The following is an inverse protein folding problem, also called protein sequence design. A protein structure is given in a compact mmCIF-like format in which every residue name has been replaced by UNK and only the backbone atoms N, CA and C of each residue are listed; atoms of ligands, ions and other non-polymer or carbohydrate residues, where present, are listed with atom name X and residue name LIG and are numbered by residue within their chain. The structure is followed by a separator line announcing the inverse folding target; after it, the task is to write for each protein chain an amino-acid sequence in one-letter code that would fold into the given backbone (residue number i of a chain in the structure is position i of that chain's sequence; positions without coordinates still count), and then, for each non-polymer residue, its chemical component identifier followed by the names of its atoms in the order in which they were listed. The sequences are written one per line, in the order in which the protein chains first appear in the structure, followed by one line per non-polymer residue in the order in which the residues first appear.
data_IF_441941146305
#
_entry.id   IF_441941146305
#
_cell.length_a   1.000
_cell.length_b   1.000
_cell.length_c   1.000
_cell.angle_alpha   90.00
_cell.angle_beta   90.00
_cell.angle_gamma   90.00
#
_symmetry.space_group_name_H-M   'P 1'
#
loop_
_entity.id
_entity.type
_entity.pdbx_description
1 polymer ?
#
# COMPACT_ATOMS: atom_id res chain seq x y z
N UNK A 1 2.38 41.71 -13.55
CA UNK A 1 0.73 40.44 -12.80
C UNK A 1 1.33 39.74 -11.86
N UNK A 2 0.89 40.08 -10.70
CA UNK A 2 1.75 38.93 -9.39
C UNK A 2 0.75 37.87 -9.37
N UNK A 3 0.74 36.42 -9.66
CA UNK A 3 0.10 35.36 -8.95
C UNK A 3 0.86 35.25 -7.88
N UNK A 4 -0.20 36.26 -6.99
CA UNK A 4 -0.15 35.48 -5.50
C UNK A 4 -0.29 34.28 -5.14
N UNK A 5 -0.26 33.33 -5.05
CA UNK A 5 -0.07 31.97 -4.43
C UNK A 5 -0.63 31.30 -2.95
N UNK A 6 -2.24 31.35 -2.89
CA UNK A 6 -2.88 31.42 -1.59
C UNK A 6 -2.43 30.49 -0.90
N UNK A 7 -1.72 31.11 0.18
CA UNK A 7 -1.32 29.91 1.46
C UNK A 7 -3.02 29.42 2.30
N UNK A 8 -2.46 28.27 2.14
CA UNK A 8 -3.88 26.88 2.85
C UNK A 8 -3.04 27.02 4.24
N UNK A 9 -2.99 28.04 5.03
CA UNK A 9 -2.60 27.46 6.32
C UNK A 9 -3.24 27.36 7.21
N UNK A 10 -3.76 25.98 6.96
CA UNK A 10 -4.51 25.76 7.98
C UNK A 10 -4.36 24.21 8.41
N UNK A 11 -2.90 24.33 8.61
CA UNK A 11 -1.93 23.56 9.09
C UNK A 11 -2.08 22.48 10.66
N UNK A 12 -3.22 21.76 10.72
CA UNK A 12 -3.88 20.60 12.07
C UNK A 12 -2.27 20.04 12.63
N UNK A 13 -1.87 20.83 13.20
CA UNK A 13 -0.44 19.89 13.79
C UNK A 13 -0.88 18.13 14.62
N UNK A 14 0.04 17.09 14.05
CA UNK A 14 -0.05 15.82 14.42
C UNK A 14 0.10 15.35 15.93
N UNK A 15 -1.13 14.54 16.29
CA UNK A 15 -0.47 13.83 17.35
C UNK A 15 0.21 12.59 17.11
N UNK A 16 1.11 11.84 17.41
CA UNK A 16 1.72 11.02 16.74
C UNK A 16 2.34 9.45 18.14
N UNK A 17 1.68 8.58 17.58
CA UNK A 17 2.13 7.66 18.74
C UNK A 17 4.01 6.92 18.12
N UNK A 18 4.76 6.92 18.72
CA UNK A 18 6.21 6.43 18.27
C UNK A 18 5.85 4.74 19.56
N UNK A 19 6.33 3.70 17.96
CA UNK A 19 6.24 2.38 19.11
C UNK A 19 7.77 1.77 18.75
N UNK A 20 8.63 1.13 19.20
CA UNK A 20 9.96 0.86 18.75
C UNK A 20 10.67 -0.13 20.26
N UNK A 21 10.47 -1.20 20.17
CA UNK A 21 11.13 -2.04 21.85
C UNK A 21 12.94 -2.19 22.02
N UNK A 22 13.01 -1.14 20.89
CA UNK A 22 14.89 -0.78 21.36
C UNK A 22 14.76 1.06 21.87
N UNK A 23 15.00 1.28 23.35
CA UNK A 23 15.23 2.41 23.68
C UNK A 23 15.75 3.32 22.75
N UNK A 24 17.11 2.94 22.06
CA UNK A 24 17.64 3.60 21.57
C UNK A 24 17.12 4.10 19.86
N UNK A 25 16.78 3.20 19.60
CA UNK A 25 15.34 3.44 18.41
C UNK A 25 14.31 3.97 18.71
N UNK A 26 13.59 4.21 19.52
CA UNK A 26 12.86 4.73 20.15
C UNK A 26 13.02 6.56 19.96
N UNK A 27 14.15 6.67 20.56
CA UNK A 27 14.57 8.27 21.07
C UNK A 27 14.74 8.83 19.91
N UNK A 28 15.48 8.01 18.82
CA UNK A 28 15.79 8.59 17.32
C UNK A 28 14.99 8.76 16.67
N UNK A 29 13.80 8.04 16.36
CA UNK A 29 12.64 8.10 15.97
C UNK A 29 12.04 8.92 16.58
N UNK A 30 11.73 9.20 17.77
CA UNK A 30 10.83 10.21 18.51
C UNK A 30 11.56 11.62 18.41
N UNK A 31 13.19 11.70 18.33
CA UNK A 31 13.89 13.10 17.92
C UNK A 31 13.82 13.22 16.56
N UNK A 32 13.22 12.65 15.56
CA UNK A 32 12.96 13.11 13.99
C UNK A 32 11.62 13.41 13.98
N UNK A 33 11.16 12.67 14.48
CA UNK A 33 9.20 13.28 14.47
C UNK A 33 9.01 14.41 15.28
N UNK A 34 9.92 14.87 15.93
CA UNK A 34 9.92 15.71 17.04
C UNK A 34 10.13 17.21 15.81
N UNK A 35 11.17 17.21 15.21
CA UNK A 35 11.86 18.12 14.70
C UNK A 35 11.20 18.15 13.02
N UNK A 36 9.96 17.31 13.17
CA UNK A 36 9.25 17.97 12.13
C UNK A 36 8.17 19.31 12.28
N UNK A 37 8.24 19.66 11.57
CA UNK A 37 7.38 20.88 11.88
C UNK A 37 5.69 20.70 12.11
N UNK A 38 5.15 19.65 11.35
CA UNK A 38 3.76 18.98 11.18
C UNK A 38 3.76 18.31 12.22
N UNK A 39 4.72 17.99 12.83
CA UNK A 39 4.08 17.58 14.31
C UNK A 39 4.27 18.16 15.90
N UNK A 40 2.74 18.54 16.36
CA UNK A 40 2.94 19.01 17.76
C UNK A 40 2.97 17.70 18.91
N UNK A 41 3.23 16.72 18.88
CA UNK A 41 2.80 15.58 19.99
C UNK A 41 3.47 14.74 19.45
N UNK A 42 4.47 13.75 19.94
CA UNK A 42 4.80 12.11 19.74
C UNK A 42 4.83 12.05 21.50
N UNK A 43 3.74 10.74 21.55
CA UNK A 43 3.97 9.68 22.25
C UNK A 43 4.86 8.35 22.27
N UNK A 44 5.70 8.18 23.33
CA UNK A 44 6.89 7.27 22.69
C UNK A 44 5.87 5.61 23.75
N UNK A 45 6.25 4.99 23.48
CA UNK A 45 5.80 3.34 23.88
C UNK A 45 7.06 2.41 23.58
N UNK A 46 7.05 1.39 24.74
CA UNK A 46 8.65 -0.23 24.05
C UNK A 46 7.57 -0.90 23.74
N UNK A 47 6.58 -0.64 24.17
CA UNK A 47 5.57 -2.16 23.76
C UNK A 47 4.40 -1.89 23.10
N UNK A 48 3.71 -2.77 22.39
CA UNK A 48 2.34 -3.06 22.30
C UNK A 48 1.68 -2.88 23.37
N UNK A 49 1.57 -3.24 24.38
CA UNK A 49 0.78 -3.36 25.50
C UNK A 49 1.06 -1.83 26.02
N UNK A 50 1.82 -1.01 25.88
CA UNK A 50 2.10 0.36 26.66
C UNK A 50 1.05 1.07 25.30
N UNK A 51 1.72 1.32 23.99
CA UNK A 51 0.56 1.34 23.12
C UNK A 51 -1.02 0.87 22.92
N UNK A 52 -0.80 0.11 23.67
CA UNK A 52 -2.51 -0.11 23.52
C UNK A 52 -2.82 0.50 24.40
N UNK A 53 -2.21 0.72 26.09
CA UNK A 53 -3.05 1.03 27.20
C UNK A 53 -2.83 2.64 26.67
N UNK A 54 -2.13 3.74 26.21
CA UNK A 54 -2.34 4.75 25.73
C UNK A 54 -3.32 4.97 24.91
N UNK A 55 -3.48 3.86 24.08
CA UNK A 55 -5.23 4.09 23.19
C UNK A 55 -6.38 3.63 23.77
N UNK A 56 -6.16 3.02 24.77
CA UNK A 56 -7.46 2.70 25.80
C UNK A 56 -8.06 3.42 26.70
N UNK A 57 -8.27 4.69 25.88
CA UNK A 57 -9.54 5.90 26.08
C UNK A 57 -9.38 6.07 28.28
N UNK A 58 -8.31 5.50 28.66
CA UNK A 58 -8.02 5.75 30.38
C UNK A 58 -6.71 6.82 30.44
N UNK A 59 -5.82 7.04 29.52
CA UNK A 59 -4.76 8.03 29.64
C UNK A 59 -5.33 9.59 29.70
N UNK A 60 -5.52 10.18 30.59
CA UNK A 60 -5.51 11.96 30.77
C UNK A 60 -4.84 12.23 29.51
N UNK A 61 -4.28 12.27 28.90
CA UNK A 61 -3.69 12.97 28.41
C UNK A 61 -4.25 13.08 26.53
N UNK A 62 -5.21 12.10 26.42
CA UNK A 62 -6.02 11.51 25.21
C UNK A 62 -7.06 11.36 24.97
N UNK A 63 -7.95 11.56 26.46
CA UNK A 63 -8.77 11.36 26.66
C UNK A 63 -9.90 12.75 25.55
N UNK A 64 -9.53 14.08 26.19
CA UNK A 64 -10.37 15.03 25.32
C UNK A 64 -10.03 15.11 23.93
N UNK A 65 -9.41 14.48 23.25
CA UNK A 65 -9.67 14.30 21.61
C UNK A 65 -10.59 13.32 21.47
N UNK A 66 -10.90 12.14 22.22
CA UNK A 66 -11.99 11.09 22.01
C UNK A 66 -13.38 11.91 21.92
N UNK A 67 -13.42 12.59 23.12
CA UNK A 67 -14.80 13.54 23.10
C UNK A 67 -15.23 14.27 22.27
N UNK A 68 -13.68 14.97 21.54
CA UNK A 68 -14.34 15.74 20.36
C UNK A 68 -14.15 15.20 18.76
N UNK A 69 -14.79 13.94 19.31
CA UNK A 69 -14.80 12.49 17.87
C UNK A 69 -13.83 12.76 17.21
N UNK A 70 -12.61 12.67 17.53
CA UNK A 70 -11.01 13.16 16.75
C UNK A 70 -10.42 11.38 16.89
N UNK A 71 -9.22 10.87 16.44
CA UNK A 71 -8.80 9.66 16.51
C UNK A 71 -7.56 10.47 17.40
N UNK A 72 -7.34 9.28 18.38
CA UNK A 72 -7.05 9.10 20.01
C UNK A 72 -5.53 9.66 19.42
N UNK A 73 -4.47 9.33 18.15
CA UNK A 73 -3.66 9.41 17.80
C UNK A 73 -4.00 9.63 16.31
N UNK A 74 -3.31 10.43 15.56
CA UNK A 74 -3.97 10.78 14.18
C UNK A 74 -2.82 10.05 13.62
N UNK A 75 -1.48 9.65 13.58
CA UNK A 75 -0.88 8.38 13.54
C UNK A 75 -0.07 7.26 14.37
N UNK A 76 0.20 6.57 13.90
CA UNK A 76 0.88 5.00 14.81
C UNK A 76 2.38 5.24 13.66
N UNK A 77 3.59 5.02 14.43
CA UNK A 77 4.59 5.10 13.88
C UNK A 77 5.33 3.91 14.68
N UNK A 78 5.30 2.45 13.68
CA UNK A 78 5.18 1.14 15.03
C UNK A 78 6.35 0.28 14.45
N UNK A 79 7.49 -0.01 15.33
CA UNK A 79 8.26 -1.20 14.36
C UNK A 79 7.87 -2.41 14.30
N UNK A 80 8.11 -3.46 13.13
CA UNK A 80 7.45 -4.61 12.38
C UNK A 80 8.36 -5.55 13.80
N UNK A 81 9.13 -5.30 13.91
CA UNK A 81 9.75 -6.45 15.14
C UNK A 81 9.66 -5.99 16.18
N UNK A 82 9.01 -6.57 17.23
CA UNK A 82 8.98 -6.39 18.43
C UNK A 82 8.32 -7.81 19.21
N UNK A 83 8.80 -7.86 20.28
CA UNK A 83 9.04 -9.36 21.11
C UNK A 83 7.60 -8.96 21.89
N UNK A 84 6.52 -10.03 21.57
CA UNK A 84 4.91 -10.28 22.34
C UNK A 84 3.89 -9.75 21.09
N UNK A 85 3.67 -8.77 20.96
CA UNK A 85 2.95 -8.84 19.80
C UNK A 85 3.59 -7.87 18.49
N UNK A 86 4.00 -8.86 17.65
CA UNK A 86 4.60 -7.47 16.02
C UNK A 86 3.46 -6.40 15.98
N UNK A 87 3.97 -5.49 15.52
CA UNK A 87 3.46 -4.37 14.91
C UNK A 87 2.53 -4.61 13.54
N UNK A 88 2.55 -5.60 13.00
CA UNK A 88 1.97 -5.92 12.27
C UNK A 88 0.94 -6.78 13.04
N UNK A 89 0.65 -7.59 14.24
CA UNK A 89 -0.44 -7.95 14.67
C UNK A 89 -1.30 -6.67 15.48
N UNK A 90 -0.85 -5.51 15.97
CA UNK A 90 -1.12 -4.43 16.49
C UNK A 90 -1.95 -3.58 15.24
N UNK A 91 -1.46 -4.12 14.14
CA UNK A 91 -2.13 -2.75 12.87
C UNK A 91 -3.59 -3.48 12.67
N UNK A 92 -4.15 -4.36 13.00
CA UNK A 92 -5.18 -4.98 13.01
C UNK A 92 -6.18 -4.69 14.33
N UNK A 93 -5.33 -4.12 15.38
CA UNK A 93 -6.34 -3.60 16.73
C UNK A 93 -6.35 -2.27 16.18
N UNK A 94 -5.48 -1.49 15.51
CA UNK A 94 -5.57 -0.23 15.21
C UNK A 94 -6.83 0.23 14.02
N UNK A 95 -6.93 -0.86 12.80
CA UNK A 95 -7.78 -0.68 11.91
C UNK A 95 -9.38 -1.02 12.14
N UNK A 96 -9.55 -1.86 13.87
CA UNK A 96 -10.66 -1.33 14.63
C UNK A 96 -11.17 -0.25 14.79
N UNK A 97 -10.51 0.51 15.46
CA UNK A 97 -10.43 1.69 16.35
C UNK A 97 -11.21 2.88 14.79
N UNK A 98 -12.08 3.77 15.91
CA UNK A 98 -12.99 4.56 14.98
C UNK A 98 -13.19 5.67 15.83
N UNK A 99 -12.49 6.82 14.89
CA UNK A 99 -11.65 6.93 14.23
C UNK A 99 -10.62 6.13 14.02
N UNK A 100 -9.90 5.54 12.92
CA UNK A 100 -8.64 4.71 12.95
C UNK A 100 -7.20 5.01 12.47
N UNK A 101 -6.35 5.51 13.46
CA UNK A 101 -5.35 6.30 12.77
C UNK A 101 -4.71 5.75 11.98
N UNK A 102 -3.69 6.62 10.95
CA UNK A 102 -2.96 6.27 10.50
C UNK A 102 -1.70 5.23 10.38
N UNK A 103 -1.31 4.34 10.05
CA UNK A 103 -0.29 3.37 10.61
C UNK A 103 0.90 3.82 9.64
N UNK A 104 2.11 3.93 10.11
CA UNK A 104 3.36 4.13 9.16
C UNK A 104 4.19 2.91 10.20
N UNK A 105 5.06 1.83 9.28
CA UNK A 105 6.29 1.14 9.69
C UNK A 105 6.85 1.44 9.86
N UNK A 106 8.07 1.24 10.66
CA UNK A 106 9.28 1.36 11.04
C UNK A 106 10.07 0.09 11.33
N UNK A 107 11.17 0.14 10.44
CA UNK A 107 12.21 -1.43 10.64
C UNK A 107 13.09 -0.99 10.02
N UNK A 108 14.45 -1.74 10.82
CA UNK A 108 15.94 -2.39 10.13
C UNK A 108 15.93 -2.92 8.80
N UNK A 109 14.88 -4.11 8.23
CA UNK A 109 15.10 -4.91 7.48
C UNK A 109 13.59 -4.55 6.53
N UNK A 110 14.28 -4.79 5.11
CA UNK A 110 13.94 -3.85 4.00
C UNK A 110 12.79 -5.23 3.13
N UNK A 111 12.95 -6.26 3.85
CA UNK A 111 12.52 -7.83 3.34
C UNK A 111 11.11 -7.81 4.38
N UNK A 112 11.08 -7.13 5.51
CA UNK A 112 9.84 -6.76 6.48
C UNK A 112 8.87 -5.44 5.93
N UNK A 113 9.24 -4.84 5.04
CA UNK A 113 8.50 -3.77 4.57
C UNK A 113 7.42 -4.49 3.40
N UNK A 114 7.87 -5.53 3.11
CA UNK A 114 7.03 -6.12 2.37
C UNK A 114 6.01 -6.84 2.53
N UNK A 115 6.03 -7.46 3.81
CA UNK A 115 4.63 -8.13 4.45
C UNK A 115 3.94 -7.18 5.03
N UNK A 116 4.12 -5.93 5.37
CA UNK A 116 3.41 -4.94 5.88
C UNK A 116 2.66 -4.14 5.11
N UNK A 117 2.74 -3.99 4.03
CA UNK A 117 1.69 -3.66 2.76
C UNK A 117 0.35 -4.72 2.93
N UNK A 118 0.14 -5.79 2.98
CA UNK A 118 -0.72 -6.52 3.04
C UNK A 118 -1.71 -5.95 3.55
N UNK A 119 -1.08 -5.28 5.19
CA UNK A 119 -1.85 -5.10 6.37
C UNK A 119 -2.29 -3.61 6.21
N UNK A 120 -2.74 -2.74 5.85
CA UNK A 120 -2.85 -1.76 5.35
C UNK A 120 -2.10 -0.53 6.14
N UNK A 121 -0.76 -0.25 6.16
CA UNK A 121 0.28 0.17 6.28
C UNK A 121 -0.13 1.73 5.20
N UNK A 122 -0.22 3.00 5.51
CA UNK A 122 0.12 4.30 4.89
C UNK A 122 1.11 4.08 4.15
N UNK A 123 2.53 4.12 4.94
CA UNK A 123 3.60 3.78 5.05
C UNK A 123 5.17 2.90 5.47
N UNK A 124 5.79 3.44 5.22
CA UNK A 124 6.91 2.63 6.06
C UNK A 124 8.63 3.22 5.39
N UNK A 125 9.23 3.05 7.28
CA UNK A 125 10.85 4.32 6.90
C UNK A 125 11.62 3.14 7.57
N UNK A 126 12.62 2.83 6.91
CA UNK A 126 13.80 2.18 7.06
C UNK A 126 14.84 2.78 7.92
N UNK A 127 15.14 2.12 8.84
CA UNK A 127 16.53 2.28 9.72
C UNK A 127 17.40 2.15 9.21
N UNK A 128 18.44 3.38 9.22
CA UNK A 128 18.43 4.08 10.04
C UNK A 128 17.48 5.25 9.39
N UNK A 129 17.04 6.18 10.78
CA UNK A 129 16.10 7.30 10.24
C UNK A 129 17.15 8.24 9.38
N UNK A 130 16.41 8.65 8.35
CA UNK A 130 16.53 9.72 7.53
C UNK A 130 15.11 10.67 7.42
N UNK A 131 15.46 12.12 8.04
CA UNK A 131 14.71 13.33 8.33
C UNK A 131 13.88 13.59 7.18
N UNK A 132 14.18 13.73 6.02
CA UNK A 132 13.20 13.36 4.85
C UNK A 132 12.85 12.36 4.53
N UNK A 133 12.79 11.24 4.71
CA UNK A 133 12.66 10.24 4.93
C UNK A 133 11.00 10.03 5.37
N UNK A 134 11.39 10.82 6.53
CA UNK A 134 10.28 10.71 8.06
C UNK A 134 9.11 12.01 7.64
N UNK A 135 9.79 13.10 7.16
CA UNK A 135 8.80 14.41 6.85
C UNK A 135 7.93 13.86 5.57
N UNK A 136 8.21 13.12 4.20
CA UNK A 136 7.41 12.41 3.94
C UNK A 136 6.30 11.00 3.85
N UNK A 137 7.09 10.48 4.72
CA UNK A 137 5.65 9.67 5.56
C UNK A 137 4.86 10.46 6.28
N UNK A 138 5.19 11.72 7.00
CA UNK A 138 4.33 12.86 7.65
C UNK A 138 3.21 13.59 6.11
N UNK A 139 3.69 13.46 5.55
CA UNK A 139 2.93 14.54 4.11
C UNK A 139 2.18 13.66 4.22
N UNK A 140 2.23 12.10 3.67
CA UNK A 140 1.56 11.36 3.47
C UNK A 140 0.37 11.05 4.38
N UNK A 141 0.32 11.16 5.85
CA UNK A 141 -0.45 10.85 7.06
C UNK A 141 -1.52 12.35 6.93
N UNK A 142 -0.81 13.18 6.39
CA UNK A 142 -1.79 14.70 6.39
C UNK A 142 -2.54 14.52 5.38
N UNK A 143 -2.10 14.55 4.82
CA UNK A 143 -3.37 14.04 3.01
C UNK A 143 -4.20 13.03 3.09
N UNK A 144 -4.25 12.05 3.84
CA UNK A 144 -5.34 11.01 4.10
C UNK A 144 -5.63 11.56 5.22
N UNK A 145 -5.66 12.33 6.21
CA UNK A 145 -6.24 13.19 6.93
C UNK A 145 -7.18 14.06 6.54
N UNK A 146 -6.71 15.16 5.13
CA UNK A 146 -7.71 16.04 4.88
C UNK A 146 -8.33 15.23 3.92
N UNK A 147 -7.93 14.41 3.05
CA UNK A 147 -8.95 13.16 2.50
C UNK A 147 -10.46 12.91 3.28
N UNK A 148 -9.97 12.67 4.10
CA UNK A 148 -11.34 12.00 5.05
C UNK A 148 -11.91 12.66 5.79
N UNK A 149 -11.59 14.80 5.70
CA UNK A 149 -12.32 15.68 6.42
C UNK A 149 -13.08 16.78 5.11
N UNK A 150 -13.13 16.60 4.23
CA UNK A 150 -13.83 17.05 2.93
C UNK A 150 -14.87 16.08 2.97
N UNK A 151 -16.13 16.61 2.53
CA UNK A 151 -16.99 16.47 2.16
C UNK A 151 -16.93 16.12 0.13
N UNK A 152 -16.97 14.95 -0.23
CA UNK A 152 -16.47 14.83 -1.66
C UNK A 152 -17.64 15.74 -2.76
N UNK A 153 -17.16 16.43 -3.28
CA UNK A 153 -18.34 17.20 -4.43
C UNK A 153 -18.30 16.26 -5.38
N UNK A 154 -19.25 15.99 -5.69
CA UNK A 154 -19.66 15.62 -6.47
C UNK A 154 -18.97 13.98 -7.53
N UNK A 155 -18.90 12.70 -6.99
CA UNK A 155 -18.60 11.89 -7.19
C UNK A 155 -20.45 11.73 -8.25
N UNK A 156 -20.89 11.82 -8.77
CA UNK A 156 -21.95 11.21 -10.12
C UNK A 156 -22.02 9.67 -9.92
N UNK A 157 -22.81 9.29 -9.35
CA UNK A 157 -23.90 8.36 -10.22
C UNK A 157 -22.96 6.59 -10.01
N UNK A 158 -23.74 6.06 -8.98
CA UNK A 158 -22.75 4.42 -9.15
C UNK A 158 -23.81 4.07 -7.60
N UNK A 159 -24.87 3.00 -7.66
CA UNK A 159 -25.30 2.54 -6.39
C UNK A 159 -24.81 1.95 -6.00
N UNK A 160 -24.90 1.89 -4.55
CA UNK A 160 -24.15 1.46 -3.48
C UNK A 160 -24.41 -0.44 -3.30
N UNK A 161 -23.38 -1.15 -4.02
CA UNK A 161 -23.56 -2.45 -4.42
C UNK A 161 -22.58 -3.50 -4.80
N UNK A 162 -21.28 -2.94 -4.70
CA UNK A 162 -19.62 -3.74 -4.99
C UNK A 162 -18.54 -3.30 -4.09
N UNK A 163 -18.38 -4.30 -3.36
CA UNK A 163 -16.55 -3.68 -2.49
C UNK A 163 -15.63 -3.69 -3.64
N UNK A 164 -15.16 -2.41 -4.35
CA UNK A 164 -14.19 -2.93 -5.08
C UNK A 164 -12.63 -3.18 -4.66
N UNK A 165 -12.72 -4.53 -5.62
CA UNK A 165 -11.26 -5.09 -4.59
C UNK A 165 -10.01 -4.90 -5.62
N UNK A 166 -10.04 -3.55 -6.13
CA UNK A 166 -9.34 -3.01 -7.00
C UNK A 166 -7.94 -2.58 -6.12
N UNK A 167 -6.70 -3.38 -5.89
CA UNK A 167 -5.60 -3.48 -5.54
C UNK A 167 -4.84 -2.31 -6.12
N UNK A 168 -4.07 -1.38 -5.48
CA UNK A 168 -3.29 -0.85 -5.92
C UNK A 168 -1.77 -0.73 -5.37
N UNK A 169 -0.80 -0.97 -6.29
CA UNK A 169 0.56 -1.08 -6.48
C UNK A 169 1.10 0.05 -6.22
N UNK A 170 2.00 0.29 -5.22
CA UNK A 170 2.66 1.95 -5.39
C UNK A 170 4.19 1.33 -5.39
N UNK A 171 4.22 2.24 -6.82
CA UNK A 171 5.91 2.20 -7.50
C UNK A 171 6.87 3.26 -7.25
N UNK A 172 7.88 2.86 -6.98
CA UNK A 172 8.75 4.61 -6.70
C UNK A 172 9.58 4.73 -8.28
N UNK A 173 9.69 5.61 -8.79
CA UNK A 173 9.52 6.60 -9.79
C UNK A 173 10.40 7.90 -9.68
N UNK A 174 11.90 8.10 -9.70
CA UNK A 174 12.80 9.17 -9.38
C UNK A 174 12.16 9.79 -8.48
N UNK A 175 12.40 9.19 -6.90
CA UNK A 175 11.69 9.97 -5.68
C UNK A 175 10.65 10.11 -5.49
N UNK A 176 9.16 10.16 -6.69
CA UNK A 176 7.95 10.49 -6.39
C UNK A 176 7.29 8.84 -6.51
N UNK A 177 6.39 8.64 -5.80
CA UNK A 177 5.30 7.64 -5.74
C UNK A 177 4.15 7.38 -6.67
N UNK A 178 4.32 6.54 -7.43
CA UNK A 178 3.06 6.37 -8.51
C UNK A 178 2.27 5.30 -8.04
N UNK A 179 0.76 5.63 -7.92
CA UNK A 179 -0.20 3.94 -7.68
C UNK A 179 -0.36 3.83 -8.73
N UNK A 180 -0.61 2.48 -8.93
CA UNK A 180 -0.45 1.98 -10.10
C UNK A 180 -2.23 0.82 -9.85
N UNK A 181 -3.05 1.05 -9.88
CA UNK A 181 -4.71 -0.06 -9.89
C UNK A 181 -4.40 -1.40 -10.65
N UNK A 182 -4.49 -2.14 -9.94
CA UNK A 182 -4.64 -3.53 -10.49
C UNK A 182 -5.17 -3.43 -11.70
N UNK A 183 -6.59 -3.15 -11.99
CA UNK A 183 -7.21 -2.95 -13.16
C UNK A 183 -6.38 -1.92 -14.27
N UNK A 184 -5.49 -1.67 -14.32
CA UNK A 184 -4.29 -0.96 -15.06
C UNK A 184 -3.15 -1.30 -16.08
N UNK A 185 -2.97 -2.55 -14.30
CA UNK A 185 -2.31 -3.69 -15.10
C UNK A 185 -2.53 -4.65 -16.19
N UNK A 186 -2.22 -5.11 -17.41
CA UNK A 186 -2.28 -5.47 -18.29
C UNK A 186 -1.71 -7.55 -18.51
N UNK A 187 -0.29 -6.90 -18.20
CA UNK A 187 0.43 -8.10 -17.97
C UNK A 187 1.57 -8.01 -17.52
N UNK A 188 2.31 -8.93 -16.76
CA UNK A 188 3.54 -8.49 -15.59
C UNK A 188 5.14 -9.59 -16.43
N UNK A 189 5.94 -8.79 -16.49
CA UNK A 189 7.07 -9.97 -16.82
C UNK A 189 8.17 -9.99 -15.38
N UNK A 190 8.37 -11.14 -14.97
CA UNK A 190 9.94 -11.56 -14.23
C UNK A 190 11.24 -10.87 -14.75
N UNK A 191 11.77 -9.93 -13.98
CA UNK A 191 12.94 -9.50 -14.37
C UNK A 191 14.00 -9.94 -13.08
N UNK A 192 14.71 -10.67 -13.30
CA UNK A 192 15.66 -11.20 -11.38
C UNK A 192 14.80 -11.19 -10.59
N UNK A 193 14.81 -10.49 -9.19
CA UNK A 193 14.47 -10.50 -8.12
C UNK A 193 12.73 -9.38 -8.24
N UNK A 194 12.95 -8.75 -8.84
CA UNK A 194 11.77 -7.66 -9.68
C UNK A 194 10.87 -7.95 -10.70
N UNK A 195 9.58 -7.49 -10.42
CA UNK A 195 8.64 -7.70 -11.78
C UNK A 195 8.08 -6.20 -12.30
N UNK A 196 8.33 -6.99 -13.67
CA UNK A 196 7.78 -5.27 -14.48
C UNK A 196 6.34 -5.18 -14.97
N UNK A 197 5.68 -4.88 -14.19
CA UNK A 197 4.24 -4.08 -14.47
C UNK A 197 3.88 -3.86 -15.97
N UNK A 198 3.41 -4.36 -16.62
CA UNK A 198 3.14 -3.42 -17.58
C UNK A 198 1.35 -2.63 -17.70
N UNK A 199 1.51 -1.61 -17.91
CA UNK A 199 -0.18 -0.99 -17.72
C UNK A 199 -0.21 -0.51 -19.24
N UNK A 200 -1.69 0.71 -19.72
CA UNK A 200 -2.17 1.45 -20.70
C UNK A 200 -0.61 2.83 -20.83
N UNK A 201 -0.59 2.75 -19.49
CA UNK A 201 0.32 4.05 -20.37
C UNK A 201 1.53 3.87 -19.69
N UNK A 202 2.35 2.94 -19.75
CA UNK A 202 3.94 2.84 -19.37
C UNK A 202 4.27 1.03 -18.94
N UNK A 203 5.83 1.05 -18.49
CA UNK A 203 5.88 0.47 -17.53
C UNK A 203 6.27 0.77 -16.51
N UNK A 204 6.24 -0.40 -15.15
CA UNK A 204 6.57 -0.41 -13.86
C UNK A 204 7.26 -1.10 -13.05
N UNK A 205 8.72 -1.06 -12.49
CA UNK A 205 9.29 -1.87 -11.59
C UNK A 205 8.88 -1.97 -10.42
N UNK A 206 8.54 -3.40 -10.19
CA UNK A 206 8.28 -3.38 -8.55
C UNK A 206 9.00 -4.29 -7.97
N UNK A 207 9.48 -4.61 -6.31
CA UNK A 207 9.92 -5.83 -6.27
C UNK A 207 9.24 -6.45 -5.60
N UNK A 208 8.08 -7.04 -6.20
CA UNK A 208 7.29 -7.93 -5.98
C UNK A 208 7.14 -9.65 -6.74
N UNK A 209 7.84 -10.49 -5.70
CA UNK A 209 7.66 -11.60 -6.58
C UNK A 209 6.90 -12.36 -7.77
N UNK A 210 6.95 -12.98 -8.87
CA UNK A 210 5.41 -12.67 -9.73
C UNK A 210 4.68 -14.16 -9.07
N UNK A 211 5.71 -14.78 -8.17
CA UNK A 211 4.88 -15.59 -7.41
C UNK A 211 3.24 -15.28 -6.32
N UNK A 212 4.00 -13.69 -6.04
CA UNK A 212 3.41 -13.36 -5.19
C UNK A 212 1.87 -12.96 -5.73
N UNK A 213 2.43 -11.81 -6.96
CA UNK A 213 1.75 -11.24 -7.43
C UNK A 213 0.71 -12.37 -8.21
N UNK A 214 0.97 -13.82 -8.64
CA UNK A 214 -0.29 -14.20 -9.00
C UNK A 214 -0.75 -14.77 -8.18
N UNK A 215 -0.45 -15.30 -6.99
CA UNK A 215 -1.54 -15.42 -6.16
C UNK A 215 -2.78 -14.37 -5.33
N UNK A 216 -1.84 -12.99 -5.17
CA UNK A 216 -2.79 -11.76 -5.12
C UNK A 216 -4.06 -11.51 -6.22
N UNK A 217 -3.33 -11.50 -7.71
CA UNK A 217 -4.43 -11.27 -8.62
C UNK A 217 -5.23 -12.79 -8.93
N UNK A 218 -5.14 -13.81 -8.49
CA UNK A 218 -5.90 -14.99 -9.48
C UNK A 218 -7.33 -14.87 -9.34
N UNK A 219 -8.25 -14.37 -8.20
CA UNK A 219 -9.25 -14.11 -7.83
C UNK A 219 -10.01 -13.27 -8.92
N UNK A 220 -8.87 -11.84 -9.19
CA UNK A 220 -8.85 -10.62 -10.35
C UNK A 220 -8.94 -10.86 -11.57
N UNK A 221 -9.01 -12.27 -12.00
CA UNK A 221 -8.48 -12.65 -13.18
C UNK A 221 -7.21 -12.76 -13.83
N UNK A 222 -6.45 -12.08 -12.93
CA UNK A 222 -5.11 -12.75 -13.66
C UNK A 222 -4.57 -14.35 -14.02
N UNK A 223 -3.72 -14.78 -14.53
CA UNK A 223 -3.23 -16.23 -15.16
C UNK A 223 -1.90 -16.05 -15.20
N UNK A 224 -1.18 -16.87 -14.56
CA UNK A 224 0.08 -17.37 -14.97
C UNK A 224 0.31 -18.17 -16.31
N UNK A 225 0.56 -17.51 -17.57
CA UNK A 225 1.28 -18.43 -18.78
C UNK A 225 2.20 -19.00 -18.87
N UNK A 226 3.76 -18.06 -18.17
CA UNK A 226 5.28 -19.17 -18.37
C UNK A 226 5.58 -18.53 -16.95
N UNK A 227 6.93 -18.92 -16.69
CA UNK A 227 7.45 -18.92 -15.56
C UNK A 227 7.59 -17.09 -15.31
N UNK A 228 8.03 -16.93 -16.26
CA UNK A 228 8.47 -14.90 -16.43
C UNK A 228 6.89 -14.13 -16.41
N UNK A 229 5.73 -14.98 -16.86
CA UNK A 229 4.66 -13.96 -17.07
C UNK A 229 3.31 -14.10 -16.36
N UNK A 230 2.69 -12.96 -16.36
CA UNK A 230 1.32 -13.05 -15.68
C UNK A 230 0.42 -12.39 -16.30
N UNK A 231 -0.86 -12.44 -16.91
CA UNK A 231 -1.56 -11.82 -17.97
C UNK A 231 -2.79 -11.52 -17.06
N UNK A 232 -3.56 -10.25 -17.77
CA UNK A 232 -5.36 -10.20 -17.26
C UNK A 232 -5.82 -10.77 -18.02
N UNK A 233 -6.61 -12.07 -17.89
CA UNK A 233 -7.15 -12.59 -18.93
C UNK A 233 -7.89 -11.93 -19.86
N UNK A 234 -8.79 -11.19 -19.17
CA UNK A 234 -9.81 -10.23 -20.48
C UNK A 234 -9.13 -9.91 -21.64
N UNK A 235 -7.90 -9.53 -20.99
CA UNK A 235 -6.65 -8.47 -22.08
C UNK A 235 -6.59 -9.90 -23.17
N UNK A 236 -6.47 -11.01 -23.22
CA UNK A 236 -6.19 -11.74 -24.01
C UNK A 236 -7.01 -12.24 -25.47
N UNK A 237 -6.69 -11.50 -26.71
CA UNK A 237 -7.68 -11.99 -27.54
C UNK A 237 -7.38 -13.16 -28.26
N UNK A 238 -6.30 -13.98 -28.82
CA UNK A 238 -5.91 -14.94 -28.89
C UNK A 238 -4.89 -15.71 -28.55
N UNK A 239 -5.32 -17.26 -28.38
CA UNK A 239 -4.16 -18.10 -28.64
C UNK A 239 -3.91 -19.08 -29.53
N UNK A 240 -2.51 -18.85 -30.07
CA UNK A 240 -1.88 -19.16 -31.42
C UNK A 240 -0.89 -20.14 -31.20
N UNK A 241 -0.96 -21.23 -31.91
CA UNK A 241 0.12 -22.54 -32.03
C UNK A 241 1.55 -21.84 -33.04
N UNK A 242 2.81 -21.42 -32.46
CA UNK A 242 3.57 -21.07 -32.80
C UNK A 242 4.95 -22.21 -33.51
N UNK A 243 5.89 -21.77 -33.80
CA UNK A 243 7.24 -22.70 -34.10
C UNK A 243 7.68 -23.09 -32.41
N UNK A 244 7.58 -22.90 -31.28
CA UNK A 244 7.89 -22.87 -30.25
C UNK A 244 7.11 -23.54 -29.15
N UNK A 245 5.54 -23.81 -29.56
CA UNK A 245 4.46 -23.81 -28.59
C UNK A 245 3.65 -22.79 -28.83
N UNK A 246 2.68 -23.14 -27.56
CA UNK A 246 1.42 -21.79 -27.79
C UNK A 246 1.56 -20.41 -27.33
N UNK A 247 1.29 -19.21 -27.83
CA UNK A 247 1.18 -18.20 -27.69
C UNK A 247 0.16 -17.41 -27.36
N UNK A 248 0.40 -16.19 -26.97
CA UNK A 248 -1.41 -15.41 -26.39
C UNK A 248 -1.07 -14.22 -27.61
N UNK A 249 -1.88 -13.81 -27.27
CA UNK A 249 -1.86 -12.14 -27.97
C UNK A 249 -2.64 -11.52 -26.90
N UNK A 250 -2.07 -10.02 -26.84
CA UNK A 250 -2.72 -9.50 -25.72
C UNK A 250 -3.69 -8.39 -26.45
N UNK A 251 -4.61 -7.84 -26.61
CA UNK A 251 -4.86 -6.90 -26.93
C UNK A 251 -4.97 -6.77 -28.78
N UNK A 252 -5.68 -5.48 -29.40
CA UNK A 252 -5.36 -5.71 -30.59
C UNK A 252 -3.53 -6.18 -31.12
N UNK A 253 -3.20 -6.79 -31.01
CA UNK A 253 -2.11 -7.93 -31.47
C UNK A 253 -0.58 -6.69 -30.64
N UNK A 254 -1.10 -6.09 -29.74
CA UNK A 254 0.03 -4.88 -28.80
C UNK A 254 1.32 -5.77 -28.45
N UNK A 255 1.14 -6.92 -27.94
CA UNK A 255 1.91 -8.14 -27.76
C UNK A 255 1.59 -9.28 -28.05
N UNK A 256 2.74 -10.18 -28.26
CA UNK A 256 2.63 -11.51 -28.02
C UNK A 256 3.30 -12.31 -27.34
N UNK A 257 3.32 -13.43 -26.10
CA UNK A 257 4.03 -13.77 -25.20
C UNK A 257 3.58 -15.34 -25.60
N UNK A 258 4.66 -15.90 -25.06
CA UNK A 258 5.02 -17.56 -24.97
C UNK A 258 4.32 -17.80 -23.24
N UNK A 259 3.58 -18.93 -23.74
CA UNK A 259 3.06 -20.11 -22.93
C UNK A 259 4.18 -21.65 -22.77
N UNK A 260 4.31 -21.66 -21.58
CA UNK A 260 5.18 -22.71 -21.31
C UNK A 260 4.11 -23.57 -21.16
N UNK A 261 4.65 -25.18 -21.74
CA UNK A 261 3.66 -26.32 -21.64
C UNK A 261 3.03 -27.18 -20.28
N UNK A 262 3.37 -26.52 -19.00
CA UNK A 262 2.59 -26.77 -17.97
C UNK A 262 1.56 -25.58 -17.48
N UNK A 263 1.74 -24.65 -18.20
CA UNK A 263 0.20 -23.13 -18.15
C UNK A 263 -0.82 -23.76 -19.35
N UNK A 264 -0.37 -24.60 -20.40
CA UNK A 264 -1.31 -24.58 -21.13
C UNK A 264 -2.85 -24.98 -21.18
N UNK A 265 -2.48 -26.00 -20.30
CA UNK A 265 -4.10 -26.36 -19.66
C UNK A 265 -4.56 -25.77 -19.09
N UNK A 266 -3.97 -25.15 -18.05
CA UNK A 266 -4.50 -24.34 -17.18
C UNK A 266 -5.72 -22.70 -17.81
N UNK A 267 -4.72 -22.93 -19.02
CA UNK A 267 -4.90 -21.56 -19.91
C UNK A 267 -6.28 -21.99 -20.31
N UNK A 268 -6.15 -22.49 -21.52
CA UNK A 268 -7.12 -23.14 -21.67
C UNK A 268 -8.58 -23.61 -21.25
N UNK A 269 -8.59 -24.12 -20.21
CA UNK A 269 -9.82 -24.34 -19.54
C UNK A 269 -10.14 -23.17 -18.76
N UNK A 270 -9.60 -21.81 -18.54
CA UNK A 270 -9.83 -20.43 -18.37
C UNK A 270 -10.26 -19.44 -19.50
N UNK A 271 -9.64 -19.62 -20.73
CA UNK A 271 -10.37 -19.02 -21.39
C UNK A 271 -11.75 -19.50 -22.42
N UNK A 272 -12.07 -20.85 -21.91
CA UNK A 272 -13.35 -21.69 -22.16
C UNK A 272 -14.45 -21.19 -21.23
N UNK A 273 -13.27 -21.38 -19.96
CA UNK A 273 -14.39 -20.72 -18.70
C UNK A 273 -15.00 -19.19 -18.73
N UNK A 274 -14.48 -18.61 -18.92
CA UNK A 274 -15.00 -16.49 -19.23
C UNK A 274 -15.48 -16.43 -20.55
N UNK A 275 -16.00 -17.50 -21.44
CA UNK A 275 -17.11 -16.91 -22.13
C UNK A 275 -18.47 -17.75 -21.57
N UNK A 276 -18.56 -17.58 -20.62
CA UNK A 276 -20.49 -17.77 -20.11
C UNK A 276 -20.70 -16.84 -19.06
N UNK A 277 -19.88 -15.78 -18.51
CA UNK A 277 -20.37 -14.26 -18.11
C UNK A 277 -20.51 -13.38 -18.93
N UNK A 278 -21.02 -12.92 -20.17
CA UNK A 278 -21.10 -11.87 -20.33
C UNK A 278 -22.76 -11.88 -20.27
#
# INVERSE_FOLDING_TARGET
MRFTVSAHDDTRKLVVLAVDDEPRGLDELVHCLRNSPHVAKVFPAIDASEALRLLSTDDPRLRDRKERGLPIVDAVFADIDMPGLSGMEMSRVFAALRPSPALVFVTGHAEEAVNAFDLGALDYVLKPYQQDRLDRAISRVIEKLASAAAPAPGALGGEPGVKNDDEVIPVELAGTTKLIPRSSVRWVEAQGDYARLFTTDGSHLVRIPLAQLEERWEKAGFVRIHRSFLVALPLITELRMGQGGYQVVIGNEEKVLPVSRRHTRALKDRLVGSGRNG
#
